data_IF_165421096280
#
_entry.id   IF_165421096280
#
_cell.length_a   1.000
_cell.length_b   1.000
_cell.length_c   1.000
_cell.angle_alpha   90.00
_cell.angle_beta   90.00
_cell.angle_gamma   90.00
#
_symmetry.space_group_name_H-M   'P 1'
#
loop_
_entity.id
_entity.type
_entity.pdbx_description
1 polymer ?
#
# COMPACT_ATOMS: atom_id res chain seq x y z
N UNK A 1 -8.74 14.17 -3.74
CA UNK A 1 -8.26 12.61 -4.29
C UNK A 1 -8.04 12.08 -3.45
N UNK A 2 -8.26 10.71 -3.01
CA UNK A 2 -7.74 9.57 -2.42
C UNK A 2 -6.61 8.41 -3.07
N UNK A 3 -5.73 8.23 -3.00
CA UNK A 3 -4.33 7.69 -3.41
C UNK A 3 -3.82 6.49 -2.37
N UNK A 4 -4.04 5.28 -2.81
CA UNK A 4 -3.25 4.47 -1.97
C UNK A 4 -1.30 4.93 -2.21
N UNK A 5 -0.60 3.80 -1.56
CA UNK A 5 1.12 4.10 -2.36
C UNK A 5 1.59 2.83 -2.72
N UNK A 6 1.58 1.32 -2.19
CA UNK A 6 2.03 0.17 -2.84
C UNK A 6 1.55 -0.80 -3.58
N UNK A 7 1.78 -0.65 -4.55
CA UNK A 7 0.92 -1.07 -5.79
C UNK A 7 0.28 -0.21 -6.92
N UNK A 8 0.10 1.27 -5.98
CA UNK A 8 -0.22 2.11 -6.61
C UNK A 8 0.47 3.38 -7.20
N UNK A 9 1.00 3.79 -6.09
CA UNK A 9 1.82 5.14 -6.71
C UNK A 9 3.62 4.41 -7.04
N UNK A 10 3.60 3.81 -5.81
CA UNK A 10 4.87 2.93 -5.94
C UNK A 10 5.28 1.53 -6.30
N UNK A 11 6.09 1.02 -6.74
CA UNK A 11 6.01 -0.01 -7.35
C UNK A 11 6.34 -1.11 -6.42
N UNK A 12 4.81 -2.19 -6.29
CA UNK A 12 4.67 -3.11 -5.13
C UNK A 12 5.80 -4.13 -5.49
N UNK A 13 6.74 -4.28 -6.33
CA UNK A 13 8.00 -5.03 -6.35
C UNK A 13 8.97 -5.13 -5.35
N UNK A 14 9.16 -3.80 -4.62
CA UNK A 14 10.50 -3.47 -3.46
C UNK A 14 9.59 -4.64 -2.34
N UNK A 15 8.43 -4.27 -2.05
CA UNK A 15 7.55 -4.71 -0.97
C UNK A 15 7.19 -6.40 -0.90
N UNK A 16 7.32 -6.81 -2.57
CA UNK A 16 7.03 -8.11 -3.00
C UNK A 16 8.56 -9.18 -2.39
N UNK A 17 9.74 -8.10 -3.20
CA UNK A 17 10.72 -8.80 -2.85
C UNK A 17 11.13 -8.85 -1.27
N UNK A 18 10.66 -7.86 -0.81
CA UNK A 18 11.16 -8.45 0.97
C UNK A 18 10.48 -9.42 1.38
N UNK A 19 9.23 -9.41 0.87
CA UNK A 19 8.37 -10.62 1.75
C UNK A 19 8.25 -11.39 1.35
N UNK A 20 8.81 -11.83 0.07
CA UNK A 20 8.88 -13.10 -0.98
C UNK A 20 10.52 -13.54 -0.97
N UNK A 21 11.59 -13.16 -0.01
CA UNK A 21 12.78 -13.33 -0.39
C UNK A 21 13.49 -13.04 0.84
N UNK A 22 13.72 -12.12 0.76
CA UNK A 22 14.82 -11.18 2.13
C UNK A 22 14.24 -11.77 3.23
N UNK A 23 13.07 -11.98 4.29
CA UNK A 23 12.64 -12.16 4.95
C UNK A 23 12.66 -13.76 5.30
N UNK A 24 11.97 -14.35 4.34
CA UNK A 24 12.01 -15.78 4.24
C UNK A 24 13.62 -16.58 4.51
N UNK A 25 14.31 -15.66 3.65
CA UNK A 25 15.53 -16.01 3.77
C UNK A 25 16.50 -15.93 5.28
N UNK A 26 16.36 -14.47 5.54
CA UNK A 26 16.91 -14.55 6.86
C UNK A 26 15.93 -15.12 8.39
N UNK A 27 15.10 -15.64 7.94
CA UNK A 27 13.90 -16.58 8.92
C UNK A 27 14.66 -18.03 9.31
N UNK A 28 15.14 -18.59 7.71
CA UNK A 28 15.72 -19.74 7.15
C UNK A 28 16.75 -19.69 7.93
N UNK A 29 17.61 -18.60 8.33
CA UNK A 29 19.16 -18.53 9.03
C UNK A 29 18.70 -18.68 10.55
N UNK A 30 18.02 -17.81 11.17
CA UNK A 30 17.93 -18.00 12.13
C UNK A 30 17.35 -18.70 12.68
N UNK A 31 16.00 -19.51 12.19
CA UNK A 31 15.43 -20.72 12.82
C UNK A 31 15.92 -22.35 12.23
N UNK A 32 17.44 -21.90 11.47
CA UNK A 32 18.19 -23.28 10.95
C UNK A 32 17.21 -24.15 10.39
N UNK A 33 16.43 -23.35 9.32
CA UNK A 33 15.21 -23.94 8.12
C UNK A 33 16.04 -24.14 7.05
N UNK A 34 15.32 -25.19 6.29
CA UNK A 34 15.75 -24.95 4.99
C UNK A 34 14.68 -23.33 4.49
N UNK A 35 14.99 -23.01 3.10
CA UNK A 35 14.49 -21.74 2.52
C UNK A 35 13.03 -21.93 2.24
N UNK A 36 12.55 -22.91 1.99
CA UNK A 36 11.08 -23.91 1.94
C UNK A 36 10.39 -23.66 3.28
N UNK A 37 11.06 -24.45 4.19
CA UNK A 37 10.23 -24.46 5.26
C UNK A 37 9.90 -23.01 6.06
N UNK A 38 10.66 -22.59 6.12
CA UNK A 38 11.15 -21.08 6.44
C UNK A 38 9.89 -19.96 5.94
N UNK A 39 9.54 -20.30 3.99
CA UNK A 39 8.50 -19.59 3.35
C UNK A 39 6.86 -20.18 3.76
N UNK A 40 6.95 -21.24 4.08
CA UNK A 40 5.92 -21.79 4.27
C UNK A 40 5.06 -21.58 5.79
N UNK A 41 5.88 -21.48 6.74
CA UNK A 41 5.64 -21.56 7.94
C UNK A 41 5.54 -19.77 8.05
N UNK A 42 6.12 -19.10 7.54
CA UNK A 42 5.77 -17.30 7.43
C UNK A 42 4.42 -17.54 6.54
N UNK A 43 4.62 -17.70 5.67
CA UNK A 43 3.18 -17.52 4.90
C UNK A 43 2.04 -17.83 5.30
N UNK A 44 1.94 -19.43 6.23
CA UNK A 44 1.16 -19.83 7.05
C UNK A 44 0.79 -18.58 8.11
N UNK A 45 1.82 -18.38 8.91
CA UNK A 45 1.80 -16.92 9.61
C UNK A 45 0.74 -15.60 9.31
N UNK A 46 1.44 -15.31 8.07
CA UNK A 46 0.73 -14.12 7.37
C UNK A 46 -1.15 -14.63 6.78
N UNK A 47 -1.47 -16.03 6.57
CA UNK A 47 -2.96 -16.32 6.21
C UNK A 47 -3.78 -16.18 7.71
N UNK A 48 -2.84 -16.03 8.89
CA UNK A 48 -4.29 -16.54 10.13
C UNK A 48 -3.93 -14.49 10.58
N UNK A 49 -3.27 -13.46 10.06
CA UNK A 49 -3.68 -12.19 10.92
C UNK A 49 -4.08 -11.51 9.39
N UNK A 50 -4.09 -11.97 8.09
CA UNK A 50 -4.47 -11.46 6.83
C UNK A 50 -6.00 -10.65 7.20
N UNK A 51 -5.82 -9.62 6.51
CA UNK A 51 -6.91 -8.59 6.55
C UNK A 51 -7.38 -7.48 7.90
N UNK A 52 -6.36 -7.94 9.27
CA UNK A 52 -5.76 -7.28 10.58
C UNK A 52 -4.86 -6.17 10.36
N UNK A 53 -5.13 -5.03 11.33
CA UNK A 53 -3.30 -4.18 11.44
C UNK A 53 -2.15 -4.76 11.59
N UNK A 54 -2.43 -5.74 12.33
CA UNK A 54 -0.96 -6.71 12.39
C UNK A 54 -0.28 -7.13 11.02
N UNK A 55 -1.29 -7.57 10.14
CA UNK A 55 -0.77 -8.04 8.91
C UNK A 55 -0.06 -6.72 8.06
N UNK A 56 0.16 -5.94 8.19
CA UNK A 56 0.27 -4.94 8.09
C UNK A 56 1.91 -3.99 8.88
N UNK A 57 1.51 -4.64 10.39
CA UNK A 57 2.86 -3.84 11.44
C UNK A 57 4.22 -4.46 11.25
N UNK A 58 5.18 -4.12 11.42
CA UNK A 58 6.26 -4.55 11.23
C UNK A 58 6.99 -4.71 12.74
N UNK A 59 6.36 -3.97 13.31
CA UNK A 59 6.64 -4.32 15.09
C UNK A 59 6.43 -5.82 15.21
N UNK A 60 4.98 -6.36 14.86
CA UNK A 60 4.23 -7.20 15.15
C UNK A 60 4.89 -8.24 14.50
N UNK A 61 5.60 -8.12 12.94
CA UNK A 61 6.62 -9.36 12.74
C UNK A 61 8.00 -9.14 13.29
N UNK A 62 8.07 -8.05 13.81
CA UNK A 62 9.18 -8.76 13.79
C UNK A 62 9.77 -8.63 15.68
N UNK A 63 8.24 -8.92 16.21
CA UNK A 63 8.06 -9.88 17.60
C UNK A 63 8.14 -11.13 17.84
N UNK A 64 7.24 -11.44 15.98
CA UNK A 64 6.91 -12.92 15.82
C UNK A 64 8.31 -13.72 15.56
N UNK A 65 8.92 -13.27 14.72
CA UNK A 65 9.71 -13.39 13.59
C UNK A 65 10.97 -13.68 14.32
N UNK A 66 11.28 -12.72 15.40
CA UNK A 66 12.51 -12.24 15.97
C UNK A 66 13.65 -11.67 15.21
N UNK A 67 12.94 -11.07 14.09
CA UNK A 67 14.22 -10.43 12.69
C UNK A 67 13.86 -8.82 13.09
N UNK A 68 14.80 -8.09 12.34
CA UNK A 68 14.63 -6.30 12.17
C UNK A 68 14.36 -6.67 11.12
N UNK A 69 12.69 -6.51 11.01
CA UNK A 69 11.79 -6.08 10.11
C UNK A 69 12.50 -4.63 8.81
N UNK A 70 12.30 -3.91 10.20
CA UNK A 70 13.04 -2.57 9.11
C UNK A 70 14.02 -2.23 8.52
N UNK A 71 14.64 -2.96 9.34
CA UNK A 71 16.26 -3.30 8.60
C UNK A 71 16.43 -3.70 7.57
N UNK A 72 15.53 -4.88 7.45
CA UNK A 72 15.79 -5.98 6.24
C UNK A 72 15.17 -4.82 5.22
N UNK A 73 14.14 -4.78 5.34
CA UNK A 73 13.58 -3.53 4.16
C UNK A 73 14.44 -2.05 3.54
N UNK A 74 15.26 -1.69 5.07
CA UNK A 74 16.01 -0.67 4.59
C UNK A 74 17.24 -0.68 3.84
N UNK A 75 17.53 -1.89 3.62
CA UNK A 75 18.98 -2.68 3.11
C UNK A 75 18.34 -2.74 1.75
N UNK A 76 17.23 -2.68 1.74
CA UNK A 76 16.27 -3.24 0.11
C UNK A 76 16.03 -1.61 -0.34
N UNK A 77 16.34 -0.44 0.04
CA UNK A 77 15.53 0.63 -0.31
C UNK A 77 15.99 1.31 -1.88
N UNK A 78 16.90 0.43 -2.36
CA UNK A 78 17.19 0.82 -3.33
C UNK A 78 16.21 0.80 -4.74
N UNK A 79 15.20 -0.58 -4.37
CA UNK A 79 14.34 -1.16 -4.89
C UNK A 79 13.23 -0.27 -4.96
N UNK A 80 12.93 0.98 -4.39
CA UNK A 80 12.11 1.59 -4.15
C UNK A 80 11.70 2.41 -5.46
N UNK A 81 10.82 2.66 -5.97
CA UNK A 81 10.68 3.50 -7.52
C UNK A 81 9.06 4.02 -7.21
N UNK A 82 8.44 4.94 -8.42
CA UNK A 82 7.57 4.88 -8.75
C UNK A 82 7.08 4.20 -9.89
N UNK A 83 5.86 4.04 -9.77
CA UNK A 83 5.35 2.80 -10.97
C UNK A 83 5.19 3.87 -12.12
N UNK A 84 4.98 3.32 -13.80
CA UNK A 84 5.63 4.12 -14.62
C UNK A 84 4.21 4.45 -14.38
N UNK A 85 4.35 5.83 -14.66
CA UNK A 85 3.20 7.54 -14.99
C UNK A 85 2.97 7.81 -13.78
N UNK A 86 3.38 7.37 -12.41
CA UNK A 86 2.93 7.66 -11.14
C UNK A 86 3.61 9.41 -10.99
N UNK A 87 4.42 9.48 -11.38
CA UNK A 87 5.58 10.38 -11.43
C UNK A 87 4.63 11.67 -11.81
N UNK A 88 4.25 11.29 -13.08
CA UNK A 88 3.77 12.62 -14.32
C UNK A 88 2.31 12.43 -13.34
N UNK A 89 1.90 11.91 -12.91
CA UNK A 89 0.79 11.96 -12.48
C UNK A 89 0.63 12.71 -10.99
N UNK A 90 1.33 12.45 -10.43
CA UNK A 90 1.24 13.65 -8.99
C UNK A 90 1.60 14.89 -9.80
N UNK A 91 2.78 15.31 -10.52
CA UNK A 91 3.03 16.64 -11.16
C UNK A 91 1.88 17.11 -11.68
N UNK A 92 1.09 16.12 -12.67
CA UNK A 92 -0.42 16.70 -12.89
C UNK A 92 -1.77 17.27 -11.76
N UNK A 93 -1.75 16.30 -10.72
CA UNK A 93 -2.31 16.18 -9.78
C UNK A 93 -1.44 17.92 -8.68
N UNK A 94 -0.52 18.19 -8.46
CA UNK A 94 -0.15 19.33 -7.83
C UNK A 94 -0.15 20.45 -8.94
N UNK A 95 -0.61 20.54 -10.07
CA UNK A 95 -0.75 21.40 -11.26
C UNK A 95 -2.50 21.77 -10.98
N UNK A 96 -3.36 21.31 -10.21
CA UNK A 96 -4.61 20.72 -9.98
C UNK A 96 -5.23 21.51 -9.09
N UNK A 97 -6.27 22.14 -8.90
CA UNK A 97 -6.85 22.51 -7.72
C UNK A 97 -7.47 20.85 -6.56
N UNK A 98 -7.14 20.07 -7.33
CA UNK A 98 -7.35 18.87 -6.52
C UNK A 98 -6.74 18.56 -5.31
N UNK A 99 -7.45 18.29 -3.78
CA UNK A 99 -7.03 18.06 -2.68
C UNK A 99 -6.12 16.61 -2.97
N UNK A 100 -5.33 16.20 -2.67
CA UNK A 100 -4.57 14.76 -2.73
C UNK A 100 -4.09 14.23 -1.07
N UNK A 101 -4.64 13.49 -1.02
CA UNK A 101 -4.56 12.90 0.67
C UNK A 101 -4.20 11.33 -0.08
N UNK A 102 -3.07 10.73 0.58
CA UNK A 102 -2.94 9.24 0.74
C UNK A 102 -3.07 8.52 1.96
N UNK A 103 -3.80 7.50 1.59
CA UNK A 103 -4.40 6.52 2.91
C UNK A 103 -3.91 5.51 2.08
N UNK A 104 -2.77 4.94 2.98
CA UNK A 104 -2.40 3.47 3.12
C UNK A 104 -2.46 2.39 4.43
N UNK A 105 -2.43 1.02 4.09
CA UNK A 105 -2.27 0.41 5.13
C UNK A 105 -0.52 0.02 5.56
N UNK A 106 0.26 1.05 4.62
CA UNK A 106 1.80 0.89 4.82
C UNK A 106 2.02 1.04 6.92
N UNK A 107 2.98 0.27 7.66
CA UNK A 107 3.20 0.82 8.88
C UNK A 107 4.62 2.07 8.68
N UNK A 108 4.12 3.17 9.94
CA UNK A 108 5.15 3.90 9.87
C UNK A 108 6.39 3.67 9.69
N UNK A 109 7.16 2.62 10.13
CA UNK A 109 8.86 2.55 9.86
C UNK A 109 8.64 2.12 8.26
N UNK A 110 8.14 1.89 7.70
CA UNK A 110 7.90 1.34 6.05
C UNK A 110 7.61 2.72 5.12
N UNK A 111 6.50 3.55 5.80
CA UNK A 111 6.51 4.94 5.04
C UNK A 111 7.60 5.74 5.54
N UNK A 112 8.14 5.42 6.81
CA UNK A 112 10.00 6.54 6.55
C UNK A 112 10.63 5.95 5.70
N UNK A 113 10.99 4.74 5.45
CA UNK A 113 11.89 4.02 4.66
C UNK A 113 11.25 4.94 2.95
N UNK A 114 10.08 5.06 2.84
CA UNK A 114 9.97 5.65 1.58
C UNK A 114 9.95 6.68 1.18
N UNK A 115 9.52 7.05 1.91
CA UNK A 115 9.67 8.81 2.08
C UNK A 115 10.88 9.37 2.04
N UNK A 116 12.15 8.27 2.64
CA UNK A 116 13.68 8.99 2.57
C UNK A 116 13.96 8.97 1.02
N UNK A 117 13.44 8.05 0.06
CA UNK A 117 13.93 7.85 -1.12
C UNK A 117 12.89 8.53 -2.09
N UNK A 118 11.66 8.89 -1.84
CA UNK A 118 10.58 9.24 -3.11
C UNK A 118 10.01 10.77 -2.41
N UNK A 119 10.00 11.26 -1.11
CA UNK A 119 9.13 12.54 -0.93
C UNK A 119 8.27 12.37 -1.47
N UNK A 120 7.25 11.73 -1.24
CA UNK A 120 5.63 11.70 -1.32
C UNK A 120 4.84 12.41 -0.58
N UNK A 121 5.61 13.12 0.94
CA UNK A 121 4.81 14.35 1.38
C UNK A 121 5.40 15.30 1.15
N UNK A 122 6.04 15.53 0.13
CA UNK A 122 6.48 17.00 -0.31
C UNK A 122 5.15 17.42 -1.52
N UNK A 123 4.38 16.02 -2.23
CA UNK A 123 3.40 16.21 -3.50
C UNK A 123 2.13 16.16 -3.09
N UNK A 124 2.11 15.97 -1.41
CA UNK A 124 0.30 15.68 -1.19
C UNK A 124 -0.07 16.80 -0.16
N UNK A 125 -1.33 16.96 -0.11
CA UNK A 125 -1.46 17.56 1.21
C UNK A 125 -1.76 17.27 2.65
N UNK A 126 -1.58 15.39 2.61
CA UNK A 126 -1.47 14.68 4.00
C UNK A 126 -1.27 13.26 3.61
N UNK A 127 -0.75 12.49 4.63
CA UNK A 127 -0.52 11.10 4.69
C UNK A 127 -0.94 10.32 5.42
N UNK A 128 -2.33 9.41 5.41
CA UNK A 128 -2.33 8.69 6.72
C UNK A 128 -2.33 7.43 6.35
N UNK A 129 -1.80 6.89 7.81
CA UNK A 129 -1.44 5.54 8.05
C UNK A 129 -2.51 4.52 8.52
N UNK A 130 -3.22 3.25 8.17
CA UNK A 130 -4.04 2.42 8.94
C UNK A 130 -3.56 2.63 10.51
N UNK A 131 -2.80 2.40 10.70
CA UNK A 131 -1.44 2.20 12.20
C UNK A 131 -1.96 3.66 12.64
N UNK A 132 -2.37 4.90 12.27
CA UNK A 132 -2.82 6.23 12.98
C UNK A 132 -4.56 5.84 13.53
N UNK A 133 -4.80 4.78 13.10
CA UNK A 133 -6.41 4.86 13.65
C UNK A 133 -6.61 3.13 13.91
N UNK A 134 -5.97 2.38 13.80
CA UNK A 134 -5.41 1.22 14.24
C UNK A 134 -6.71 0.19 13.83
N UNK A 135 -7.00 0.31 12.51
CA UNK A 135 -8.22 -0.34 11.50
C UNK A 135 -7.25 -0.35 10.04
N UNK A 136 -7.68 -1.30 9.32
CA UNK A 136 -6.67 -1.09 8.26
C UNK A 136 -8.23 -0.82 6.96
N UNK A 137 -7.80 -0.64 5.94
CA UNK A 137 -8.53 -0.02 5.34
C UNK A 137 -9.54 -0.73 4.30
N UNK A 138 -9.14 -1.98 4.70
CA UNK A 138 -10.37 -3.14 4.12
C UNK A 138 -11.67 -3.26 5.40
N UNK A 139 -11.54 -2.06 6.34
CA UNK A 139 -12.88 -2.31 7.51
C UNK A 139 -13.27 -0.74 7.65
N UNK A 140 -14.50 -0.51 7.65
CA UNK A 140 -15.18 0.67 7.73
C UNK A 140 -14.81 1.79 8.47
N UNK A 141 -14.20 1.47 10.18
CA UNK A 141 -13.79 2.18 10.99
C UNK A 141 -13.09 3.14 10.08
N UNK A 142 -11.84 2.50 9.54
CA UNK A 142 -10.86 3.31 8.75
C UNK A 142 -11.41 4.39 8.16
N UNK A 143 -12.51 4.15 7.31
CA UNK A 143 -12.97 5.35 6.63
C UNK A 143 -13.55 6.24 7.43
N UNK A 144 -14.37 5.96 8.39
CA UNK A 144 -14.61 7.09 9.32
C UNK A 144 -14.15 7.58 10.14
N UNK A 145 -12.71 7.22 10.74
CA UNK A 145 -11.99 8.34 10.93
C UNK A 145 -11.20 8.91 9.98
N UNK A 146 -10.68 8.07 8.94
CA UNK A 146 -10.05 8.99 7.76
C UNK A 146 -11.01 10.62 7.40
N UNK A 147 -12.43 9.80 7.30
CA UNK A 147 -13.39 11.20 6.91
C UNK A 147 -13.42 12.15 8.09
N UNK A 148 -13.14 11.70 9.27
CA UNK A 148 -13.47 12.38 10.38
C UNK A 148 -12.38 13.73 10.78
N UNK A 149 -10.66 13.46 10.28
CA UNK A 149 -9.93 13.48 10.46
C UNK A 149 -9.82 14.47 9.30
N UNK A 150 -9.76 14.43 8.14
CA UNK A 150 -9.65 15.25 7.09
C UNK A 150 -10.77 15.97 6.01
N UNK A 151 -12.05 15.37 6.59
CA UNK A 151 -12.92 16.36 6.18
C UNK A 151 -13.25 15.82 4.68
N UNK A 152 -13.26 14.67 3.78
CA UNK A 152 -13.27 14.60 2.54
C UNK A 152 -14.87 14.50 2.71
N UNK A 153 -15.71 14.48 1.32
CA UNK A 153 -16.90 14.23 1.08
C UNK A 153 -16.56 12.72 0.12
N UNK A 154 -17.20 11.94 0.46
CA UNK A 154 -17.13 10.42 -0.06
C UNK A 154 -17.78 10.86 -1.84
N UNK A 155 -19.14 11.68 -1.91
CA UNK A 155 -19.35 11.73 -3.46
C UNK A 155 -18.87 12.74 -4.02
N UNK A 156 -17.61 13.64 -3.43
CA UNK A 156 -16.99 13.96 -4.41
C UNK A 156 -15.65 13.62 -4.18
N UNK A 157 -15.27 12.29 -4.06
CA UNK A 157 -14.04 11.66 -4.13
C UNK A 157 -13.63 10.54 -4.79
N UNK A 158 -12.48 10.52 -5.53
CA UNK A 158 -12.10 9.11 -6.06
C UNK A 158 -11.09 8.89 -5.49
N UNK A 159 -10.98 7.63 -5.30
CA UNK A 159 -10.11 6.64 -4.76
C UNK A 159 -9.36 5.37 -5.89
N UNK A 160 -7.79 5.44 -5.80
CA UNK A 160 -7.11 4.54 -6.38
C UNK A 160 -7.17 3.96 -5.07
N UNK A 161 -6.57 2.41 -5.68
CA UNK A 161 -5.58 1.57 -5.38
C UNK A 161 -6.13 0.24 -5.87
N UNK A 162 -4.98 -0.80 -5.37
CA UNK A 162 -4.57 -2.06 -6.15
C UNK A 162 -5.62 -3.23 -5.81
N UNK A 163 -5.82 -3.23 -4.62
CA UNK A 163 -6.47 -4.27 -3.70
C UNK A 163 -7.77 -4.12 -4.02
N UNK A 164 -8.66 -5.08 -4.07
CA UNK A 164 -9.75 -5.45 -4.60
C UNK A 164 -10.79 -5.18 -3.54
N UNK A 165 -10.18 -5.58 -2.06
CA UNK A 165 -10.99 -5.69 -0.91
C UNK A 165 -11.14 -4.21 -0.26
N UNK A 166 -9.64 -3.60 -0.33
CA UNK A 166 -9.90 -2.17 -0.24
C UNK A 166 -10.71 -1.43 -0.56
N UNK A 167 -10.93 -1.63 -2.11
CA UNK A 167 -11.77 -0.60 -2.75
C UNK A 167 -13.33 -1.10 -2.69
N UNK A 168 -13.97 -2.40 -2.54
CA UNK A 168 -15.12 -2.73 -2.04
C UNK A 168 -15.59 -1.99 -0.90
N UNK A 169 -14.82 -1.95 0.14
CA UNK A 169 -14.36 -1.18 1.65
C UNK A 169 -15.07 0.29 1.16
N UNK A 170 -13.93 0.75 0.31
CA UNK A 170 -14.15 1.99 0.10
C UNK A 170 -15.60 2.50 -1.15
N UNK A 171 -15.94 1.80 -1.41
CA UNK A 171 -17.24 1.80 -2.46
C UNK A 171 -18.28 1.59 -1.44
N UNK A 172 -18.85 0.93 -0.52
CA UNK A 172 -19.48 0.26 0.25
C UNK A 172 -19.54 1.94 2.08
N UNK A 173 -18.40 2.31 1.77
CA UNK A 173 -18.49 3.77 2.90
C UNK A 173 -19.07 4.60 1.76
N UNK A 174 -19.03 4.80 0.86
CA UNK A 174 -19.61 5.12 0.09
C UNK A 174 -18.83 6.50 -0.67
N UNK A 175 -17.64 6.08 -1.06
CA UNK A 175 -16.46 6.86 -1.59
C UNK A 175 -17.45 6.99 -3.48
N UNK A 176 -17.63 7.07 -4.34
CA UNK A 176 -18.29 7.66 -5.56
C UNK A 176 -17.48 7.14 -6.62
N UNK A 177 -16.36 7.40 -6.50
CA UNK A 177 -15.33 6.68 -7.84
C UNK A 177 -14.61 6.16 -7.10
N UNK A 178 -14.14 4.76 -7.27
CA UNK A 178 -13.25 3.43 -7.06
C UNK A 178 -12.20 3.15 -8.52
N UNK A 179 -11.22 3.36 -8.40
CA UNK A 179 -10.25 2.73 -9.25
C UNK A 179 -9.46 1.90 -9.28
N UNK A 180 -9.31 0.64 -9.80
CA UNK A 180 -8.43 -0.47 -9.56
C UNK A 180 -7.40 -0.41 -10.24
N UNK A 181 -5.97 -0.11 -9.55
CA UNK A 181 -4.89 -0.10 -10.23
C UNK A 181 -4.62 -1.68 -10.58
N UNK A 182 -4.37 -1.85 -12.03
CA UNK A 182 -4.46 -3.44 -11.96
C UNK A 182 -2.70 -4.33 -12.65
N UNK A 183 -1.74 -3.04 -12.62
CA UNK A 183 -0.70 -3.34 -12.89
C UNK A 183 0.20 -2.93 -11.55
N UNK A 184 0.24 -3.48 -10.76
CA UNK A 184 0.77 -2.93 -9.00
C UNK A 184 2.41 -3.20 -9.23
N UNK A 185 2.91 -4.55 -9.62
CA UNK A 185 4.32 -4.91 -9.65
C UNK A 185 5.03 -5.27 -11.26
N UNK A 186 5.89 -4.62 -11.30
CA UNK A 186 6.95 -3.97 -12.55
C UNK A 186 7.13 -5.36 -13.13
N UNK A 187 7.09 -6.19 -11.97
CA UNK A 187 7.65 -7.78 -12.06
C UNK A 187 6.79 -8.84 -12.58
N UNK A 188 5.63 -8.51 -12.56
CA UNK A 188 4.66 -9.81 -12.41
C UNK A 188 3.51 -9.57 -13.57
N UNK A 189 2.85 -10.52 -14.01
CA UNK A 189 1.64 -9.72 -14.95
C UNK A 189 0.55 -8.84 -14.11
N UNK A 190 -0.68 -8.62 -14.32
CA UNK A 190 -2.29 -7.53 -14.32
C UNK A 190 -2.37 -9.14 -13.42
N UNK A 191 -2.96 -7.91 -12.77
CA UNK A 191 -4.15 -8.26 -11.60
C UNK A 191 -5.04 -9.17 -12.17
N UNK A 192 -5.80 -9.86 -11.25
CA UNK A 192 -7.52 -9.94 -12.14
C UNK A 192 -8.00 -9.29 -12.46
N UNK A 193 -9.40 -9.30 -13.21
CA UNK A 193 -10.28 -8.44 -13.55
C UNK A 193 -10.98 -8.23 -11.76
N UNK A 194 -11.00 -6.86 -12.17
CA UNK A 194 -11.95 -6.24 -10.80
C UNK A 194 -13.82 -5.45 -11.39
N UNK A 195 -14.53 -5.56 -9.92
CA UNK A 195 -15.60 -5.31 -10.48
C UNK A 195 -16.23 -3.74 -10.61
N UNK A 196 -14.45 -3.45 -10.12
CA UNK A 196 -14.20 -1.62 -10.40
C UNK A 196 -13.28 -1.49 -11.70
N UNK A 197 -13.99 -0.04 -11.80
CA UNK A 197 -13.20 0.36 -13.24
C UNK A 197 -11.45 0.21 -12.48
N UNK A 198 -10.78 -0.39 -13.45
CA UNK A 198 -9.40 -0.71 -14.23
C UNK A 198 -8.90 0.34 -14.34
N UNK A 199 -7.34 0.36 -14.09
CA UNK A 199 -6.66 1.26 -15.34
C UNK A 199 -4.93 0.63 -14.98
N UNK A 200 -4.33 0.75 -16.09
CA UNK A 200 -3.24 0.53 -16.05
C UNK A 200 -2.21 1.43 -16.09
N UNK A 201 -2.42 2.51 -16.40
CA UNK A 201 -1.65 3.74 -16.04
C UNK A 201 -3.08 4.77 -15.78
N UNK A 202 -2.35 5.49 -15.17
CA UNK A 202 -2.50 6.66 -15.05
C UNK A 202 -3.37 8.19 -15.69
N UNK A 203 -2.55 8.04 -16.99
CA UNK A 203 -3.19 8.71 -18.18
C UNK A 203 -4.44 8.30 -18.58
N UNK A 204 -5.18 7.25 -18.04
CA UNK A 204 -6.00 7.18 -19.17
C UNK A 204 -7.12 7.81 -18.24
N UNK A 205 -7.22 8.04 -16.92
CA UNK A 205 -7.87 8.93 -15.78
C UNK A 205 -7.74 10.65 -15.68
N UNK A 206 -6.92 11.18 -16.74
CA UNK A 206 -6.39 12.23 -16.49
C UNK A 206 -7.84 13.41 -16.84
N UNK A 207 -9.09 13.05 -18.41
CA UNK A 207 -9.74 13.56 -18.56
C UNK A 207 -11.13 13.85 -17.78
N UNK A 208 -10.92 12.32 -16.89
CA UNK A 208 -12.38 12.20 -16.32
C UNK A 208 -12.13 12.92 -15.04
N UNK A 209 -11.46 13.52 -14.20
CA UNK A 209 -11.13 14.30 -13.41
C UNK A 209 -11.27 15.44 -12.98
#
# INVERSE_FOLDING_TARGET
>A
MLLDIDGTLLDLHYDNFVWDHVVPEAYAQLKQLSYAEAKEQLFAQMHQVLGSIDFYSFDFWQERTGLDITDLHRQQSQLIGFRADAEAFLDWLGASQLRVIIATNADHNSLQIKENVVKLSARVEQIYSSQDFGSPKEHQDFWHQLQKHCGFDPQRTVFLDDTERVLNAAAEFGIREVWHVRTPDSQRGPRAESIHPSLDRFHEIYPAI
#
